data_IF_188627930672
#
_entry.id   IF_188627930672
#
_cell.length_a   1.000
_cell.length_b   1.000
_cell.length_c   1.000
_cell.angle_alpha   90.00
_cell.angle_beta   90.00
_cell.angle_gamma   90.00
#
_symmetry.space_group_name_H-M   'P 1'
#
loop_
_entity.id
_entity.type
_entity.pdbx_description
1 polymer ?
#
# COMPACT_ATOMS: atom_id res chain seq x y z
N UNK A 1 14.65 -29.63 -10.76
CA UNK A 1 14.06 -29.20 -9.16
C UNK A 1 15.35 -28.60 -8.50
N UNK A 2 15.58 -27.23 -8.51
CA UNK A 2 16.49 -26.45 -8.43
C UNK A 2 15.72 -24.96 -8.57
N UNK A 3 15.50 -23.91 -7.17
CA UNK A 3 15.41 -22.68 -7.53
C UNK A 3 14.76 -21.65 -6.19
N UNK A 4 14.30 -22.33 -5.05
CA UNK A 4 13.21 -22.00 -4.09
C UNK A 4 14.89 -21.37 -3.48
N UNK A 5 15.96 -21.68 -2.87
CA UNK A 5 16.92 -21.04 -2.32
C UNK A 5 17.57 -19.78 -2.26
N UNK A 6 17.70 -19.13 -3.29
CA UNK A 6 17.86 -18.05 -3.98
C UNK A 6 17.24 -16.98 -4.17
N UNK A 7 15.62 -17.33 -4.26
CA UNK A 7 14.65 -16.40 -4.94
C UNK A 7 14.45 -15.54 -3.81
N UNK A 8 13.87 -15.84 -2.17
CA UNK A 8 13.50 -14.92 -1.63
C UNK A 8 14.48 -13.52 -1.10
N UNK A 9 16.12 -14.33 -0.77
CA UNK A 9 16.47 -12.99 -0.66
C UNK A 9 16.80 -12.08 -2.08
N UNK A 10 17.00 -12.49 -3.28
CA UNK A 10 16.55 -12.09 -4.50
C UNK A 10 15.43 -10.95 -4.45
N UNK A 11 14.72 -11.52 -4.18
CA UNK A 11 13.12 -10.64 -4.32
C UNK A 11 13.14 -9.67 -2.59
N UNK A 12 13.57 -10.01 -2.16
CA UNK A 12 13.73 -8.90 -1.27
C UNK A 12 14.95 -7.91 -1.35
N UNK A 13 16.01 -8.14 -1.50
CA UNK A 13 16.98 -7.47 -2.17
C UNK A 13 16.51 -6.30 -3.19
N UNK A 14 16.35 -6.81 -4.53
CA UNK A 14 14.78 -6.19 -5.26
C UNK A 14 14.16 -5.07 -4.76
N UNK A 15 13.08 -5.53 -3.64
CA UNK A 15 12.12 -4.81 -3.34
C UNK A 15 12.99 -3.73 -2.60
N UNK A 16 14.14 -4.01 -1.62
CA UNK A 16 14.30 -2.70 -0.51
C UNK A 16 14.83 -2.00 -1.66
N UNK A 17 15.57 -2.01 -2.37
CA UNK A 17 16.54 -1.34 -3.56
C UNK A 17 15.43 -0.66 -4.29
N UNK A 18 14.29 -0.64 -4.57
CA UNK A 18 13.28 -0.47 -5.88
C UNK A 18 12.74 0.82 -4.60
N UNK A 19 12.25 0.08 -3.35
CA UNK A 19 11.07 0.71 -2.60
C UNK A 19 12.39 1.87 -1.78
N UNK A 20 13.65 2.01 -1.60
CA UNK A 20 14.48 2.68 -1.14
C UNK A 20 14.28 3.84 -2.11
N UNK A 21 14.52 3.72 -3.58
CA UNK A 21 14.42 4.84 -4.33
C UNK A 21 13.02 5.80 -4.88
N UNK A 22 11.72 4.12 -4.71
CA UNK A 22 10.15 5.17 -4.09
C UNK A 22 10.67 6.17 -3.14
N UNK A 23 11.33 5.81 -2.01
CA UNK A 23 10.99 6.60 -0.83
C UNK A 23 11.50 7.78 -1.13
N UNK A 24 12.77 7.91 -1.32
CA UNK A 24 13.39 9.20 -1.79
C UNK A 24 12.53 10.39 -3.26
N UNK A 25 12.06 9.44 -3.60
CA UNK A 25 11.33 10.26 -5.00
C UNK A 25 10.10 10.93 -4.07
N UNK A 26 8.90 10.18 -2.85
CA UNK A 26 7.90 10.61 -2.84
C UNK A 26 8.26 11.83 -1.23
N UNK A 27 9.29 10.98 -0.61
CA UNK A 27 10.08 12.69 0.06
C UNK A 27 10.58 13.57 -0.21
N UNK A 28 10.61 13.58 -1.63
CA UNK A 28 11.48 14.71 -2.46
C UNK A 28 12.64 15.00 -2.31
N UNK A 29 13.37 14.34 -1.59
CA UNK A 29 14.77 13.69 -1.73
C UNK A 29 15.51 13.67 -3.25
N UNK A 30 14.82 13.26 -3.96
CA UNK A 30 15.12 13.08 -5.25
C UNK A 30 13.76 13.30 -6.51
N UNK A 31 14.04 14.19 -7.04
CA UNK A 31 12.84 14.92 -8.20
C UNK A 31 13.16 13.76 -9.07
N UNK A 32 12.23 12.76 -9.55
CA UNK A 32 12.26 12.10 -11.06
C UNK A 32 11.54 13.09 -11.66
N UNK A 33 12.16 13.14 -12.87
CA UNK A 33 11.31 13.82 -13.93
C UNK A 33 9.77 13.51 -14.44
N UNK A 34 8.67 14.08 -14.51
CA UNK A 34 7.56 13.40 -14.85
C UNK A 34 6.69 13.92 -13.93
N UNK A 35 5.14 13.65 -13.60
CA UNK A 35 4.05 14.10 -13.08
C UNK A 35 4.00 13.71 -11.59
N UNK A 36 3.96 14.17 -10.72
CA UNK A 36 4.41 14.67 -9.29
C UNK A 36 3.01 14.48 -8.88
N UNK A 37 2.37 13.40 -8.50
CA UNK A 37 1.19 13.29 -7.58
C UNK A 37 1.54 13.09 -6.32
N UNK A 38 2.07 13.71 -5.69
CA UNK A 38 2.60 13.39 -4.14
C UNK A 38 1.68 14.69 -3.61
N UNK A 39 1.81 15.75 -4.03
CA UNK A 39 0.76 16.70 -4.02
C UNK A 39 -0.60 16.38 -3.37
N UNK A 40 -0.96 15.23 -3.70
CA UNK A 40 -2.43 14.69 -3.67
C UNK A 40 -2.55 14.42 -1.76
N UNK A 41 -1.28 13.71 -1.46
CA UNK A 41 -1.09 13.43 -0.01
C UNK A 41 -1.45 14.63 1.28
N UNK A 42 -0.06 15.72 0.69
CA UNK A 42 0.08 16.85 1.32
C UNK A 42 -1.52 17.77 1.53
N UNK A 43 -1.78 18.09 -0.34
CA UNK A 43 -2.83 18.64 0.07
C UNK A 43 -4.23 18.30 0.14
N UNK A 44 -4.70 17.13 -0.81
CA UNK A 44 -5.84 16.78 -0.87
C UNK A 44 -6.01 15.84 0.26
N UNK A 45 -5.45 14.63 0.69
CA UNK A 45 -5.64 13.87 1.81
C UNK A 45 -5.38 14.12 3.11
N UNK A 46 -4.65 15.40 3.26
CA UNK A 46 -4.53 16.55 4.44
C UNK A 46 -5.32 17.06 4.97
N UNK A 47 -6.08 17.62 4.01
CA UNK A 47 -7.23 18.73 3.90
C UNK A 47 -8.96 17.70 4.54
N UNK A 48 -8.83 16.56 3.87
CA UNK A 48 -9.43 15.46 4.22
C UNK A 48 -9.35 15.01 5.49
N UNK A 49 -8.51 14.70 6.01
CA UNK A 49 -7.98 14.38 7.36
C UNK A 49 -8.44 15.43 8.54
N UNK A 50 -8.09 16.47 8.04
CA UNK A 50 -8.74 17.91 9.12
C UNK A 50 -10.03 17.62 9.10
N UNK A 51 -11.03 17.56 7.91
CA UNK A 51 -12.14 17.46 8.27
C UNK A 51 -12.46 16.39 8.90
N UNK A 52 -12.20 15.24 8.55
CA UNK A 52 -12.52 13.71 9.35
C UNK A 52 -12.15 13.65 11.17
N UNK A 53 -10.80 14.55 11.39
CA UNK A 53 -10.67 14.79 12.54
C UNK A 53 -11.60 15.10 13.73
N UNK A 54 -12.89 16.03 13.33
CA UNK A 54 -13.60 16.84 14.16
C UNK A 54 -14.85 15.93 13.85
N UNK A 55 -14.70 14.38 13.08
CA UNK A 55 -16.19 13.57 13.79
C UNK A 55 -16.53 13.65 12.18
N UNK A 56 -16.86 14.74 11.41
CA UNK A 56 -17.65 14.39 10.07
C UNK A 56 -17.06 14.20 8.83
N UNK A 57 -17.74 13.86 7.84
CA UNK A 57 -16.76 13.34 6.43
C UNK A 57 -17.04 14.80 5.61
N UNK A 58 -15.99 14.96 5.12
CA UNK A 58 -16.00 15.97 3.60
C UNK A 58 -16.85 16.16 2.42
N UNK A 59 -18.08 16.38 3.24
CA UNK A 59 -19.43 16.42 2.58
C UNK A 59 -19.64 16.77 1.31
N UNK A 60 -19.40 18.16 1.57
CA UNK A 60 -19.11 19.42 0.66
C UNK A 60 -18.41 19.24 -0.22
N UNK A 61 -16.93 18.71 -0.27
CA UNK A 61 -16.15 18.06 -1.30
C UNK A 61 -15.89 17.06 -2.28
N UNK A 62 -16.09 17.44 -3.53
CA UNK A 62 -17.27 17.05 -4.96
C UNK A 62 -15.66 15.44 -5.28
N UNK A 63 -14.37 15.73 -4.89
CA UNK A 63 -13.40 15.17 -4.69
C UNK A 63 -13.41 13.88 -3.88
N UNK A 64 -14.13 14.22 -2.78
CA UNK A 64 -14.65 12.72 -1.83
C UNK A 64 -15.59 12.00 -2.47
N UNK A 65 -15.21 10.91 -3.25
CA UNK A 65 -15.95 10.08 -3.77
C UNK A 65 -15.33 8.24 -3.37
N UNK A 66 -15.46 8.13 -1.82
CA UNK A 66 -14.48 6.79 -1.28
C UNK A 66 -16.10 6.37 -0.53
N UNK A 67 -15.94 5.54 -0.30
CA UNK A 67 -16.67 4.96 0.74
C UNK A 67 -16.60 5.35 2.37
N UNK A 68 -17.17 5.30 3.29
CA UNK A 68 -16.77 5.56 4.61
C UNK A 68 -15.77 4.67 5.88
N UNK A 69 -15.14 3.65 4.72
CA UNK A 69 -14.18 2.85 5.38
C UNK A 69 -12.53 3.32 5.14
N UNK A 70 -12.92 4.33 4.00
CA UNK A 70 -11.48 4.89 3.14
C UNK A 70 -11.18 5.99 4.14
N UNK A 71 -12.37 6.49 5.24
CA UNK A 71 -11.65 7.41 6.27
C UNK A 71 -10.19 7.11 7.02
N UNK A 72 -10.32 5.39 7.06
CA UNK A 72 -8.98 4.95 8.11
C UNK A 72 -7.88 5.03 7.54
N UNK A 73 -7.54 5.47 6.12
CA UNK A 73 -6.76 5.26 5.18
C UNK A 73 -6.19 6.75 5.55
N UNK A 74 -7.09 7.80 5.79
CA UNK A 74 -7.00 9.24 5.32
C UNK A 74 -6.34 9.61 7.00
N UNK A 75 -7.00 8.84 8.12
CA UNK A 75 -6.59 8.94 9.51
C UNK A 75 -5.59 8.45 9.77
N UNK A 76 -5.45 7.30 9.45
CA UNK A 76 -4.20 6.66 10.15
C UNK A 76 -2.91 7.55 10.09
N UNK A 77 -2.07 8.21 9.17
CA UNK A 77 -0.95 8.97 9.57
C UNK A 77 -1.32 9.70 11.27
N UNK A 78 -2.44 9.68 12.03
CA UNK A 78 -2.63 10.14 13.10
C UNK A 78 -1.77 9.13 14.46
N UNK A 79 -1.52 7.82 13.73
CA UNK A 79 -0.69 6.93 14.47
C UNK A 79 0.75 7.13 14.60
N UNK A 80 1.05 8.24 13.90
CA UNK A 80 2.73 8.43 13.95
C UNK A 80 2.90 9.98 13.98
N UNK A 81 2.21 10.40 15.57
CA UNK A 81 2.10 11.88 15.43
C UNK A 81 3.55 12.41 15.78
N UNK A 82 4.77 11.63 15.63
CA UNK A 82 6.04 12.59 15.41
C UNK A 82 6.45 12.69 14.37
N UNK A 83 5.49 12.79 12.62
CA UNK A 83 6.34 12.87 11.54
C UNK A 83 5.33 13.95 11.10
N UNK A 84 5.43 14.52 10.28
CA UNK A 84 4.49 15.59 9.29
C UNK A 84 4.04 14.27 8.57
N UNK A 85 2.45 14.72 8.03
CA UNK A 85 1.04 14.03 7.67
C UNK A 85 1.87 13.01 6.30
N UNK A 86 2.42 13.75 5.17
CA UNK A 86 2.75 13.10 4.25
C UNK A 86 3.88 12.36 4.50
N UNK A 87 4.59 12.57 5.11
CA UNK A 87 5.87 11.45 6.00
C UNK A 87 5.35 10.42 6.38
N UNK A 88 4.30 10.22 7.24
CA UNK A 88 3.52 9.29 8.10
C UNK A 88 2.67 8.46 7.11
N UNK A 89 2.32 9.22 6.02
CA UNK A 89 1.51 8.37 4.80
C UNK A 89 2.22 7.54 4.54
N UNK A 90 3.40 8.20 3.68
CA UNK A 90 4.18 7.33 2.91
C UNK A 90 4.89 6.20 3.54
N UNK A 91 5.10 6.37 5.01
CA UNK A 91 5.90 5.52 6.12
C UNK A 91 4.64 4.22 5.96
N UNK A 92 3.43 4.44 6.45
CA UNK A 92 2.07 3.74 6.12
C UNK A 92 2.21 2.74 5.18
N UNK A 93 2.13 3.55 3.53
CA UNK A 93 2.29 3.15 2.43
C UNK A 93 3.45 1.98 2.37
N UNK A 94 4.69 2.55 2.44
CA UNK A 94 5.63 1.37 2.88
C UNK A 94 5.38 0.55 3.35
N UNK A 95 4.70 0.68 4.87
CA UNK A 95 4.61 -0.73 5.85
C UNK A 95 3.81 -1.96 4.96
N UNK A 96 2.32 -1.37 4.72
CA UNK A 96 1.48 -1.96 3.76
C UNK A 96 1.89 -2.94 2.42
N UNK A 97 3.08 -2.23 2.04
CA UNK A 97 4.13 -2.67 0.97
C UNK A 97 4.44 -3.89 1.13
N UNK A 98 5.76 -3.78 2.42
CA UNK A 98 6.32 -4.62 2.91
C UNK A 98 5.45 -5.90 3.64
N UNK A 99 4.07 -5.70 4.18
CA UNK A 99 3.54 -6.74 4.56
C UNK A 99 3.29 -7.28 3.11
N UNK A 100 2.19 -6.92 1.80
CA UNK A 100 1.65 -7.91 1.08
C UNK A 100 3.32 -8.62 0.83
N UNK A 101 4.90 -7.86 0.59
CA UNK A 101 5.55 -8.99 -0.30
C UNK A 101 5.79 -10.03 1.06
N UNK A 102 5.48 -9.87 2.16
CA UNK A 102 5.84 -10.87 3.25
C UNK A 102 4.95 -11.91 3.46
N UNK A 103 3.15 -11.52 2.65
CA UNK A 103 2.04 -12.78 2.49
C UNK A 103 2.65 -13.38 1.55
N UNK A 104 3.24 -13.16 0.29
CA UNK A 104 3.65 -13.10 -0.84
C UNK A 104 4.64 -14.33 -1.03
N UNK A 105 5.69 -13.44 -0.49
CA UNK A 105 6.85 -14.51 -0.08
C UNK A 105 6.39 -16.08 0.67
N UNK A 106 5.38 -15.73 1.72
CA UNK A 106 4.83 -16.97 2.35
C UNK A 106 3.88 -17.97 1.83
N UNK A 107 3.47 -17.42 1.02
CA UNK A 107 2.05 -17.64 -0.25
C UNK A 107 2.98 -19.10 -0.65
N UNK A 108 4.38 -18.46 -1.23
CA UNK A 108 5.06 -18.92 -2.20
C UNK A 108 6.16 -20.16 -1.43
N UNK A 109 5.59 -20.29 -0.18
CA UNK A 109 6.94 -21.08 0.52
C UNK A 109 5.98 -23.06 0.09
N UNK A 110 6.99 -23.32 -0.16
CA UNK A 110 6.68 -24.98 -0.28
C UNK A 110 7.20 -25.91 -1.79
N UNK A 111 6.94 -27.06 -2.06
CA UNK A 111 7.23 -27.63 -3.28
C UNK A 111 6.03 -27.49 -4.11
N UNK A 112 6.45 -26.50 -5.68
CA UNK A 112 4.99 -26.79 -6.38
C UNK A 112 4.78 -25.23 -6.34
N UNK A 113 4.72 -24.66 -5.36
CA UNK A 113 4.67 -23.40 -5.11
C UNK A 113 5.74 -22.46 -6.26
N UNK A 114 5.04 -21.55 -6.97
CA UNK A 114 5.30 -20.01 -8.21
C UNK A 114 5.58 -19.08 -7.02
N UNK A 115 6.88 -18.23 -7.63
CA UNK A 115 7.01 -17.57 -7.07
C UNK A 115 7.18 -15.87 -8.10
N UNK A 116 6.34 -16.41 -9.03
CA UNK A 116 5.68 -15.47 -10.32
C UNK A 116 5.25 -14.19 -9.28
N UNK A 117 3.72 -14.43 -8.36
CA UNK A 117 3.21 -13.13 -7.88
C UNK A 117 4.31 -12.30 -7.07
N UNK A 118 5.03 -12.72 -6.42
CA UNK A 118 6.75 -12.01 -6.03
C UNK A 118 7.00 -11.17 -6.94
N UNK A 119 7.73 -11.53 -7.76
CA UNK A 119 8.22 -10.96 -9.41
C UNK A 119 7.52 -9.97 -9.92
N UNK A 120 6.10 -10.52 -10.12
CA UNK A 120 5.16 -9.24 -10.26
C UNK A 120 5.23 -8.13 -9.77
N UNK A 121 4.98 -8.19 -8.05
CA UNK A 121 4.99 -7.22 -7.62
C UNK A 121 6.30 -6.45 -7.01
N UNK A 122 7.21 -7.33 -6.98
CA UNK A 122 8.54 -6.45 -6.74
C UNK A 122 8.73 -5.48 -7.50
N UNK A 123 8.59 -6.04 -8.99
CA UNK A 123 9.09 -5.24 -10.46
C UNK A 123 8.18 -4.26 -10.94
N UNK A 124 6.71 -4.53 -10.24
CA UNK A 124 5.54 -3.94 -11.11
C UNK A 124 5.25 -2.57 -10.33
N UNK A 125 5.22 -2.67 -8.97
CA UNK A 125 5.09 -1.76 -8.52
C UNK A 125 5.78 -0.29 -8.42
N UNK A 126 7.00 -0.54 -8.92
CA UNK A 126 8.28 0.91 -8.95
C UNK A 126 7.53 1.44 -10.34
N UNK A 127 7.32 0.21 -11.27
CA UNK A 127 6.44 0.96 -12.55
C UNK A 127 5.69 2.13 -12.64
N UNK A 128 4.98 2.07 -11.22
CA UNK A 128 3.81 3.23 -11.50
C UNK A 128 4.74 4.77 -10.79
N UNK A 129 5.93 4.66 -10.48
CA UNK A 129 6.26 4.97 -9.72
C UNK A 129 6.04 6.38 -8.53
N UNK A 130 5.89 7.48 -8.36
CA UNK A 130 5.33 8.53 -7.08
C UNK A 130 3.81 7.95 -6.90
N UNK A 131 3.10 7.54 -7.78
CA UNK A 131 1.57 6.91 -7.31
C UNK A 131 1.66 5.93 -6.91
N UNK A 132 2.25 4.75 -6.82
CA UNK A 132 2.62 3.77 -5.80
C UNK A 132 2.19 4.49 -4.57
N UNK A 133 3.39 4.97 -3.86
CA UNK A 133 2.84 5.76 -2.86
C UNK A 133 2.61 7.10 -2.43
N UNK A 134 1.67 7.90 -3.93
CA UNK A 134 1.05 9.16 -3.08
C UNK A 134 -0.62 8.66 -3.81
N UNK A 135 -1.05 7.59 -3.32
CA UNK A 135 -2.11 7.17 -3.33
C UNK A 135 -2.36 5.78 -2.34
N UNK A 136 -3.43 5.61 -1.34
CA UNK A 136 -3.88 4.56 -0.86
C UNK A 136 -4.60 3.29 -0.97
N UNK A 137 -3.64 3.06 -2.34
CA UNK A 137 -4.01 1.83 -3.47
C UNK A 137 -3.35 1.06 -2.69
N UNK A 138 -2.47 0.79 -2.44
CA UNK A 138 -1.31 -0.14 -1.45
C UNK A 138 -1.66 -0.70 -0.24
N UNK A 139 -2.62 -0.05 0.22
CA UNK A 139 -2.88 0.04 1.76
C UNK A 139 -4.47 -1.09 1.60
N UNK A 140 -5.24 -0.70 0.33
CA UNK A 140 -6.22 -1.63 -0.04
C UNK A 140 -5.91 -2.83 -0.35
N UNK A 141 -4.75 -2.91 -1.04
CA UNK A 141 -4.06 -4.07 -1.85
C UNK A 141 -3.86 -5.49 -0.84
N UNK A 142 -3.01 -4.18 -0.12
CA UNK A 142 -2.67 -5.19 1.39
C UNK A 142 -3.79 -5.93 1.81
N UNK A 143 -4.94 -5.52 2.36
CA UNK A 143 -6.26 -6.07 2.36
C UNK A 143 -6.93 -7.41 1.07
N UNK A 144 -6.53 -6.47 0.08
CA UNK A 144 -7.07 -7.52 -0.67
C UNK A 144 -6.19 -8.68 -1.14
N UNK A 145 -4.96 -9.02 -0.92
CA UNK A 145 -4.40 -9.89 -0.67
C UNK A 145 -3.90 -10.76 -0.12
N UNK A 146 -4.23 -10.20 1.54
CA UNK A 146 -4.49 -11.33 2.90
C UNK A 146 -5.82 -11.55 2.58
N UNK A 147 -6.98 -10.92 1.86
CA UNK A 147 -8.41 -11.61 1.43
C UNK A 147 -8.20 -13.08 0.44
N UNK A 148 -7.90 -12.60 -0.58
CA UNK A 148 -7.40 -14.20 -1.71
C UNK A 148 -6.48 -14.85 -1.00
N UNK A 149 -5.51 -15.02 -0.26
CA UNK A 149 -4.54 -16.02 0.53
C UNK A 149 -5.46 -16.65 1.73
N UNK A 150 -6.24 -15.71 2.23
CA UNK A 150 -7.08 -16.49 3.79
C UNK A 150 -8.00 -17.13 3.46
N UNK A 151 -8.45 -17.01 1.97
CA UNK A 151 -9.78 -18.04 0.92
C UNK A 151 -9.44 -19.16 0.74
N UNK A 152 -7.86 -19.46 1.18
CA UNK A 152 -7.07 -20.63 0.59
C UNK A 152 -8.15 -21.66 1.03
N UNK A 153 -8.29 -21.55 2.72
CA UNK A 153 -8.83 -22.16 3.41
C UNK A 153 -9.70 -21.91 4.70
N UNK A 154 -10.47 -20.40 4.51
CA UNK A 154 -11.33 -19.72 5.28
C UNK A 154 -11.90 -18.96 4.74
N UNK A 155 -12.90 -19.61 3.84
CA UNK A 155 -13.90 -18.65 2.82
C UNK A 155 -14.46 -17.40 3.61
N UNK A 156 -14.87 -17.22 4.57
CA UNK A 156 -15.37 -16.37 6.00
C UNK A 156 -14.71 -15.42 5.75
N UNK A 157 -13.43 -15.67 6.03
CA UNK A 157 -12.38 -14.63 6.05
C UNK A 157 -12.04 -13.59 4.84
N UNK A 158 -12.26 -14.90 3.62
CA UNK A 158 -12.05 -14.16 2.10
C UNK A 158 -13.22 -13.01 2.83
N UNK A 159 -15.01 -13.45 2.84
CA UNK A 159 -16.27 -12.67 2.11
C UNK A 159 -15.43 -11.55 3.20
N UNK A 160 -15.14 -11.59 4.79
CA UNK A 160 -15.07 -10.23 5.37
C UNK A 160 -14.19 -9.00 5.18
N UNK A 161 -13.05 -9.50 4.38
CA UNK A 161 -11.51 -9.00 4.27
C UNK A 161 -12.81 -8.34 3.13
N UNK A 162 -12.80 -8.91 1.78
CA UNK A 162 -13.42 -9.04 0.77
C UNK A 162 -14.41 -7.38 0.69
N UNK A 163 -15.48 -7.85 1.36
CA UNK A 163 -16.59 -6.32 2.10
C UNK A 163 -15.73 -5.75 2.55
N UNK A 164 -14.48 -5.73 3.66
CA UNK A 164 -13.79 -4.02 4.61
C UNK A 164 -13.15 -3.82 2.73
N UNK A 165 -12.43 -4.47 2.01
CA UNK A 165 -11.99 -4.03 1.04
C UNK A 165 -12.71 -3.07 0.05
N UNK A 166 -13.91 -3.79 -0.15
CA UNK A 166 -15.09 -2.80 -0.92
C UNK A 166 -15.37 -1.73 -0.02
N UNK A 167 -15.51 -1.38 1.25
CA UNK A 167 -15.49 -0.54 1.85
C UNK A 167 -14.61 0.87 1.82
N UNK A 168 -13.09 0.29 1.50
CA UNK A 168 -12.17 1.09 1.51
C UNK A 168 -11.86 1.73 0.51
N UNK A 169 -12.54 1.42 -1.14
CA UNK A 169 -12.60 1.74 -2.25
C UNK A 169 -13.19 0.94 -2.93
#
# INVERSE_FOLDING_TARGET
MTGSSGTRPAAFAVWALTRAVLLLWVTKVVIPPGLDVTSDVSVIYHGWYDVLRSGTYPESDVTWQYPPVAALAILSPALLPFLDYATAFFVLAFLCDALVLGMLLRASDGPGRRTAGVWVWVAGVPLLGTTAYARYDVMVTAVAVAALLAGLRRPRVLGALAAFGALLK
#
